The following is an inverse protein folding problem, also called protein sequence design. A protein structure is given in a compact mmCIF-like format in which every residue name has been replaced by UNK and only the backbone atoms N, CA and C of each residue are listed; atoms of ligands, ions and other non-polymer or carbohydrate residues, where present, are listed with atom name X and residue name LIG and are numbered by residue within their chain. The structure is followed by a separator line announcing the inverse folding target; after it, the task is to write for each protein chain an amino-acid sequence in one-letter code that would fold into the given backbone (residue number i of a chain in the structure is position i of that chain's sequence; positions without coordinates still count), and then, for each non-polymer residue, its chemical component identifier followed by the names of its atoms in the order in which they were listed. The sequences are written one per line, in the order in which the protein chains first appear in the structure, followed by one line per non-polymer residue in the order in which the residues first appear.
data_IF_173396557244
#
_entry.id   IF_173396557244
#
_cell.length_a   1.000
_cell.length_b   1.000
_cell.length_c   1.000
_cell.angle_alpha   90.00
_cell.angle_beta   90.00
_cell.angle_gamma   90.00
#
_symmetry.space_group_name_H-M   'P 1'
#
loop_
_entity.id
_entity.type
_entity.pdbx_description
1 polymer ?
#
# COMPACT_ATOMS: atom_id res chain seq x y z
N UNK A 1 34.09 7.18 58.27
CA UNK A 1 34.15 6.02 57.08
C UNK A 1 33.25 6.79 56.11
N UNK A 2 32.99 7.38 55.18
CA UNK A 2 32.14 7.53 54.47
C UNK A 2 31.59 7.10 53.01
N UNK A 3 31.17 6.17 53.34
CA UNK A 3 31.10 5.17 51.81
C UNK A 3 30.30 6.32 50.63
N UNK A 4 30.89 6.79 49.96
CA UNK A 4 30.37 7.60 48.57
C UNK A 4 29.50 6.27 47.72
N UNK A 5 28.34 6.50 47.32
CA UNK A 5 27.02 6.32 46.23
C UNK A 5 27.73 6.73 45.37
N UNK A 6 28.66 5.62 44.73
CA UNK A 6 28.66 5.83 43.11
C UNK A 6 27.13 5.75 42.16
N UNK A 7 26.72 6.87 41.98
CA UNK A 7 25.65 6.77 41.03
C UNK A 7 26.23 6.37 40.01
N UNK A 8 25.54 5.11 39.14
CA UNK A 8 25.53 4.19 38.23
C UNK A 8 24.93 5.14 37.00
N UNK A 9 25.50 5.96 36.81
CA UNK A 9 24.87 6.78 35.32
C UNK A 9 24.40 6.18 34.38
N UNK A 10 23.31 5.33 34.45
CA UNK A 10 22.69 4.52 33.56
C UNK A 10 22.67 5.10 31.70
N UNK A 11 23.17 4.39 30.56
CA UNK A 11 23.20 4.86 29.38
C UNK A 11 21.65 4.90 29.08
N UNK A 12 21.57 6.01 27.87
CA UNK A 12 20.14 5.82 27.74
C UNK A 12 20.03 4.96 27.04
N UNK A 13 18.96 4.25 27.49
CA UNK A 13 18.47 2.81 26.73
C UNK A 13 17.88 3.67 24.92
N UNK A 14 18.52 2.75 24.17
CA UNK A 14 17.63 2.67 22.70
C UNK A 14 16.23 2.69 23.01
N UNK A 15 15.03 4.02 22.85
CA UNK A 15 13.88 3.21 22.69
C UNK A 15 13.45 2.84 21.28
N UNK A 16 13.19 1.32 21.81
CA UNK A 16 13.24 0.60 20.58
C UNK A 16 12.24 0.73 19.76
N UNK A 17 10.79 1.70 20.50
CA UNK A 17 9.55 1.79 20.20
C UNK A 17 9.77 3.09 19.17
N UNK A 18 10.73 3.79 19.24
CA UNK A 18 11.25 5.22 18.50
C UNK A 18 11.70 4.76 17.17
N UNK A 19 12.22 3.17 17.55
CA UNK A 19 13.39 3.33 16.30
C UNK A 19 12.65 2.33 15.49
N UNK A 20 11.77 1.62 15.92
CA UNK A 20 10.72 0.61 15.05
C UNK A 20 10.09 1.54 14.44
N UNK A 21 8.94 2.63 14.87
CA UNK A 21 8.47 3.24 14.38
C UNK A 21 9.38 4.32 13.02
N UNK A 22 10.31 4.62 13.27
CA UNK A 22 11.28 5.81 12.88
C UNK A 22 11.98 4.81 11.04
N UNK A 23 12.29 3.38 11.79
CA UNK A 23 12.74 2.71 10.60
C UNK A 23 11.95 2.16 9.70
N UNK A 24 10.59 1.96 10.28
CA UNK A 24 9.13 1.42 9.42
C UNK A 24 8.87 2.34 8.89
N UNK A 25 9.02 3.79 9.43
CA UNK A 25 9.00 5.22 8.14
C UNK A 25 9.99 5.76 7.06
N UNK A 26 11.22 5.08 7.57
CA UNK A 26 12.34 5.26 6.47
C UNK A 26 12.69 4.03 5.67
N UNK A 27 12.25 2.77 5.96
CA UNK A 27 11.87 1.80 4.91
C UNK A 27 10.74 2.01 3.80
N UNK A 28 9.74 2.65 4.44
CA UNK A 28 8.59 3.27 3.48
C UNK A 28 9.18 4.07 2.36
N UNK A 29 9.50 5.12 3.00
CA UNK A 29 10.24 6.30 2.41
C UNK A 29 11.06 6.06 1.03
N UNK A 30 12.13 5.01 1.72
CA UNK A 30 13.44 4.52 1.13
C UNK A 30 12.90 3.41 -0.35
N UNK A 31 11.88 2.41 0.24
CA UNK A 31 11.40 1.85 -0.96
C UNK A 31 10.56 2.28 -2.04
N UNK A 32 9.66 3.48 -1.50
CA UNK A 32 9.56 4.69 -2.92
C UNK A 32 9.98 5.30 -3.73
N UNK A 33 11.28 5.54 -3.23
CA UNK A 33 12.45 6.47 -3.57
C UNK A 33 13.43 5.88 -4.61
N UNK A 34 13.18 4.30 -4.21
CA UNK A 34 14.29 3.26 -5.67
C UNK A 34 14.04 4.03 -6.49
N UNK A 35 14.83 4.17 -7.43
CA UNK A 35 14.89 3.83 -9.27
C UNK A 35 15.02 2.54 -9.55
N UNK A 36 14.07 1.72 -9.43
CA UNK A 36 14.43 0.55 -10.22
C UNK A 36 13.72 0.67 -11.09
N UNK A 37 14.50 1.16 -12.78
CA UNK A 37 13.74 0.89 -13.93
C UNK A 37 13.35 -0.63 -14.20
N UNK A 38 12.61 -1.10 -14.09
CA UNK A 38 12.43 -2.55 -14.50
C UNK A 38 11.46 -2.77 -15.85
N UNK A 39 12.31 -2.83 -16.92
CA UNK A 39 11.57 -2.97 -18.46
C UNK A 39 11.17 -4.17 -18.85
N UNK A 40 12.38 -5.04 -18.91
CA UNK A 40 12.10 -6.49 -18.94
C UNK A 40 12.87 -7.65 -18.03
N UNK A 41 12.03 -8.96 -17.99
CA UNK A 41 13.23 -9.58 -17.07
C UNK A 41 13.22 -10.72 -18.05
N UNK A 42 13.54 -11.93 -17.67
CA UNK A 42 14.28 -12.75 -18.11
C UNK A 42 14.44 -13.56 -19.49
N UNK A 43 15.03 -13.32 -20.59
CA UNK A 43 14.71 -13.68 -21.54
C UNK A 43 14.06 -12.67 -22.77
N UNK A 44 13.71 -11.51 -22.06
CA UNK A 44 13.34 -10.16 -22.58
C UNK A 44 11.63 -10.25 -23.24
N UNK A 45 10.96 -10.70 -21.92
CA UNK A 45 9.51 -10.70 -21.72
C UNK A 45 9.26 -9.92 -21.19
N UNK A 46 8.41 -9.03 -21.26
CA UNK A 46 7.62 -7.60 -20.31
C UNK A 46 7.33 -7.98 -19.08
N UNK A 47 7.85 -7.07 -18.18
CA UNK A 47 7.93 -7.28 -16.74
C UNK A 47 6.38 -7.05 -16.07
N UNK A 48 6.01 -5.97 -16.65
CA UNK A 48 4.15 -6.00 -16.11
C UNK A 48 3.69 -6.78 -15.97
N UNK A 49 3.00 -7.90 -16.75
CA UNK A 49 2.70 -9.05 -16.41
C UNK A 49 2.74 -9.56 -15.51
N UNK A 50 4.45 -10.18 -14.83
CA UNK A 50 4.75 -10.70 -13.94
C UNK A 50 4.54 -9.71 -12.53
N UNK A 51 4.46 -8.67 -12.74
CA UNK A 51 4.44 -7.51 -11.39
C UNK A 51 2.84 -7.08 -10.94
N UNK A 52 2.34 -7.33 -12.08
CA UNK A 52 1.04 -7.36 -11.58
C UNK A 52 -0.32 -7.85 -10.30
N UNK A 53 0.97 -9.06 -10.79
CA UNK A 53 0.25 -10.31 -9.63
C UNK A 53 0.39 -9.77 -8.45
N UNK A 54 1.54 -9.33 -7.60
CA UNK A 54 1.61 -9.42 -6.61
C UNK A 54 0.73 -7.69 -5.97
N UNK A 55 0.49 -6.64 -6.53
CA UNK A 55 -0.55 -5.37 -6.33
C UNK A 55 -2.08 -6.33 -6.02
N UNK A 56 -2.30 -6.97 -7.35
CA UNK A 56 -3.67 -8.17 -7.36
C UNK A 56 -4.23 -9.08 -6.23
N UNK A 57 -2.84 -8.88 -5.81
CA UNK A 57 -3.56 -10.18 -4.45
C UNK A 57 -2.86 -9.71 -3.26
N UNK A 58 -1.96 -8.41 -3.14
CA UNK A 58 -1.70 -8.26 -1.52
C UNK A 58 -2.64 -6.59 -1.60
N UNK A 59 -3.48 -6.06 -2.61
CA UNK A 59 -4.51 -5.11 -2.06
C UNK A 59 -5.49 -5.47 -1.47
N UNK A 60 -6.29 -6.11 -2.12
CA UNK A 60 -7.38 -6.96 -1.59
C UNK A 60 -7.60 -7.16 -0.01
N UNK A 61 -6.13 -8.16 -0.18
CA UNK A 61 -5.86 -8.99 1.37
C UNK A 61 -5.57 -7.85 2.47
N UNK A 62 -5.04 -6.72 2.36
CA UNK A 62 -4.40 -5.85 2.98
C UNK A 62 -6.19 -5.10 3.56
N UNK A 63 -6.96 -5.09 2.35
CA UNK A 63 -8.18 -4.29 2.82
C UNK A 63 -8.85 -4.77 3.41
N UNK A 64 -9.73 -6.23 3.24
CA UNK A 64 -10.07 -7.43 4.00
C UNK A 64 -9.39 -7.31 5.31
N UNK A 65 -8.15 -7.47 5.54
CA UNK A 65 -7.23 -7.60 7.10
C UNK A 65 -7.75 -6.16 7.84
N UNK A 66 -7.74 -5.06 7.30
CA UNK A 66 -7.35 -3.54 7.73
C UNK A 66 -9.10 -3.62 8.28
N UNK A 67 -10.19 -4.08 7.48
CA UNK A 67 -11.47 -3.82 7.68
C UNK A 67 -11.98 -4.50 9.00
N UNK A 68 -11.57 -5.88 8.90
CA UNK A 68 -11.33 -6.76 9.77
C UNK A 68 -10.87 -6.15 11.18
N UNK A 69 -9.77 -5.49 11.22
CA UNK A 69 -9.25 -5.14 12.56
C UNK A 69 -9.49 -4.04 12.80
N UNK A 70 -10.38 -3.01 11.82
CA UNK A 70 -11.14 -2.02 12.49
C UNK A 70 -12.34 -2.64 13.74
N UNK A 71 -12.97 -3.52 13.24
CA UNK A 71 -13.63 -4.13 14.17
C UNK A 71 -13.32 -5.22 15.25
N UNK A 72 -11.92 -5.58 15.37
CA UNK A 72 -11.55 -6.59 16.00
C UNK A 72 -10.24 -5.98 16.49
N UNK A 73 -10.42 -4.91 17.55
CA UNK A 73 -9.51 -4.12 17.95
C UNK A 73 -8.35 -4.76 18.48
N UNK A 74 -8.43 -5.92 19.36
CA UNK A 74 -7.32 -6.42 19.73
C UNK A 74 -6.24 -7.16 18.75
N UNK A 75 -7.39 -7.62 17.39
CA UNK A 75 -6.07 -7.60 16.34
C UNK A 75 -5.58 -6.90 16.11
N UNK A 76 -5.89 -5.32 15.67
CA UNK A 76 -4.99 -4.33 15.41
C UNK A 76 -4.16 -3.70 16.38
N UNK A 77 -4.09 -4.08 17.44
CA UNK A 77 -3.34 -4.02 18.75
C UNK A 77 -2.19 -5.09 18.05
N UNK A 78 -2.75 -6.15 18.33
CA UNK A 78 -1.12 -7.20 17.59
C UNK A 78 -0.66 -7.72 16.77
N UNK A 79 -1.78 -7.26 15.43
CA UNK A 79 -0.58 -7.57 14.29
C UNK A 79 -0.97 -6.47 13.07
N UNK A 80 -1.02 -5.48 13.70
CA UNK A 80 -0.69 -3.89 13.14
C UNK A 80 0.18 -3.33 12.48
N UNK A 81 1.16 -3.72 13.38
CA UNK A 81 2.65 -3.95 12.14
C UNK A 81 2.79 -4.33 11.01
N UNK A 82 2.39 -5.94 11.35
CA UNK A 82 2.58 -6.71 10.32
C UNK A 82 1.61 -6.47 8.95
N UNK A 83 0.82 -5.83 9.23
CA UNK A 83 -0.46 -5.02 8.90
C UNK A 83 0.23 -4.00 7.69
N UNK A 84 0.77 -3.02 8.28
CA UNK A 84 1.21 -1.71 7.88
C UNK A 84 2.24 -2.04 7.11
N UNK A 85 3.59 -3.42 7.39
CA UNK A 85 4.64 -3.62 6.42
C UNK A 85 3.88 -4.41 5.24
N UNK A 86 2.69 -5.25 5.02
CA UNK A 86 2.10 -5.82 4.17
C UNK A 86 1.21 -4.78 3.43
N UNK A 87 1.12 -3.47 3.70
CA UNK A 87 0.21 -2.46 3.12
C UNK A 87 1.64 -1.40 2.22
N UNK A 88 2.83 -1.69 2.92
CA UNK A 88 3.55 -0.91 2.28
C UNK A 88 4.34 -1.71 1.27
N UNK A 89 4.60 -2.61 1.41
CA UNK A 89 4.84 -3.48 0.11
C UNK A 89 4.01 -3.61 -0.81
N UNK A 90 2.83 -3.90 -0.86
CA UNK A 90 1.54 -3.58 -1.82
C UNK A 90 1.65 -2.10 -2.43
N UNK A 91 1.90 -0.96 -1.91
CA UNK A 91 1.87 0.39 -2.06
C UNK A 91 3.04 0.60 -2.90
N UNK A 92 4.16 -0.50 -2.68
CA UNK A 92 5.66 -0.55 -3.40
C UNK A 92 5.59 -0.87 -4.60
N UNK A 93 4.85 -2.12 -4.51
CA UNK A 93 4.06 -2.94 -5.93
C UNK A 93 3.83 -2.30 -7.23
N UNK A 94 2.27 -1.23 -6.09
CA UNK A 94 1.44 -0.57 -7.61
C UNK A 94 2.76 0.34 -8.24
N UNK A 95 3.55 0.69 -7.59
CA UNK A 95 4.65 1.89 -8.08
C UNK A 95 5.65 1.00 -9.19
N UNK A 96 6.07 -0.31 -8.81
CA UNK A 96 6.91 -0.74 -9.71
C UNK A 96 5.97 -1.12 -10.84
N UNK A 97 4.90 -1.51 -10.66
CA UNK A 97 4.05 -2.82 -11.58
C UNK A 97 3.76 -1.43 -12.85
N UNK A 98 3.44 0.00 -12.18
CA UNK A 98 3.17 1.14 -13.04
C UNK A 98 4.29 1.83 -13.89
N UNK A 99 5.36 1.82 -12.78
CA UNK A 99 6.54 1.48 -13.91
C UNK A 99 6.97 0.96 -15.26
N UNK A 100 6.50 -0.50 -14.63
CA UNK A 100 7.12 -1.50 -16.10
C UNK A 100 6.13 -1.14 -16.95
N UNK A 101 4.64 -0.37 -16.80
CA UNK A 101 3.50 -0.78 -18.05
C UNK A 101 3.94 0.69 -18.03
N UNK A 102 4.46 1.56 -18.06
CA UNK A 102 5.10 2.56 -18.86
C UNK A 102 6.18 2.26 -19.82
N UNK A 103 6.93 1.73 -18.89
CA UNK A 103 8.16 1.20 -20.12
C UNK A 103 7.34 0.05 -21.30
N UNK A 104 6.53 -1.19 -21.17
CA UNK A 104 6.08 -1.57 -22.18
C UNK A 104 4.87 -1.13 -23.15
N UNK A 105 4.01 0.24 -22.71
CA UNK A 105 3.11 1.35 -23.08
C UNK A 105 4.64 1.75 -24.65
N UNK A 106 5.87 2.11 -23.94
CA UNK A 106 6.68 2.85 -24.80
C UNK A 106 7.21 1.84 -26.09
N UNK A 107 7.04 0.68 -26.14
CA UNK A 107 7.27 -0.53 -26.46
C UNK A 107 6.47 -1.29 -28.08
N UNK A 108 4.92 -0.80 -27.32
CA UNK A 108 3.91 -0.93 -28.30
C UNK A 108 3.48 -0.02 -29.23
N UNK A 109 3.21 -0.27 -30.58
CA UNK A 109 2.45 0.80 -31.38
C UNK A 109 1.27 0.44 -31.31
N UNK A 110 0.20 1.07 -30.34
CA UNK A 110 -0.92 1.37 -29.63
C UNK A 110 -1.47 2.04 -30.91
N UNK A 111 -3.19 1.58 -31.22
CA UNK A 111 -4.07 2.52 -32.34
C UNK A 111 -5.14 2.13 -31.60
N UNK A 112 -5.90 2.84 -32.07
CA UNK A 112 -7.68 2.76 -31.99
C UNK A 112 -8.10 2.67 -30.57
N UNK A 113 -9.32 1.41 -30.34
CA UNK A 113 -9.15 0.98 -29.02
C UNK A 113 -8.62 0.75 -28.10
N UNK A 114 -7.68 0.28 -28.74
CA UNK A 114 -6.65 -0.57 -27.22
C UNK A 114 -6.02 0.55 -27.07
N UNK A 115 -5.56 1.34 -27.54
CA UNK A 115 -5.08 3.07 -27.18
C UNK A 115 -5.68 3.76 -26.13
N UNK A 116 -6.75 3.44 -25.99
CA UNK A 116 -8.04 4.22 -25.39
C UNK A 116 -8.24 3.67 -23.76
N UNK A 117 -8.31 1.92 -24.08
CA UNK A 117 -8.66 1.10 -22.63
C UNK A 117 -7.04 1.51 -22.08
N UNK A 118 -6.17 1.24 -22.44
CA UNK A 118 -4.78 1.20 -21.88
C UNK A 118 -4.76 2.61 -21.38
N UNK A 119 -5.02 3.47 -21.89
CA UNK A 119 -4.82 5.00 -21.16
C UNK A 119 -5.55 5.26 -20.19
N UNK A 120 -7.01 4.94 -20.54
CA UNK A 120 -7.75 4.33 -19.28
C UNK A 120 -7.56 3.71 -18.11
N UNK A 121 -6.91 2.62 -18.44
CA UNK A 121 -6.30 1.82 -17.09
C UNK A 121 -4.95 2.25 -16.56
N UNK A 122 -4.30 3.18 -17.42
CA UNK A 122 -3.16 3.67 -16.74
C UNK A 122 -3.55 4.81 -16.31
N UNK A 123 -4.91 5.79 -16.35
CA UNK A 123 -5.40 6.78 -15.25
C UNK A 123 -6.04 6.03 -14.12
N UNK A 124 -6.87 4.95 -14.20
CA UNK A 124 -7.36 4.29 -13.01
C UNK A 124 -6.11 3.88 -12.02
N UNK A 125 -4.68 3.22 -12.83
CA UNK A 125 -3.72 2.64 -11.93
C UNK A 125 -3.17 4.05 -11.24
N UNK A 126 -3.52 5.54 -11.64
CA UNK A 126 -2.90 6.65 -11.35
C UNK A 126 -3.92 6.75 -9.97
N UNK A 127 -5.38 6.64 -10.41
CA UNK A 127 -5.99 6.86 -9.09
C UNK A 127 -5.65 5.59 -7.99
N UNK A 128 -5.79 4.63 -8.51
CA UNK A 128 -5.66 3.32 -7.51
C UNK A 128 -4.28 4.03 -6.05
N UNK A 129 -3.08 4.21 -7.04
CA UNK A 129 -2.11 4.75 -6.36
C UNK A 129 -2.22 5.78 -5.38
N UNK A 130 -3.05 6.75 -5.69
CA UNK A 130 -3.14 7.82 -4.69
C UNK A 130 -4.29 7.29 -3.48
N UNK A 131 -5.67 6.71 -4.13
CA UNK A 131 -6.00 5.98 -2.80
C UNK A 131 -5.34 5.66 -2.09
N UNK A 132 -4.81 4.86 -2.32
CA UNK A 132 -4.13 3.62 -1.40
C UNK A 132 -2.83 3.82 -1.18
N UNK A 133 -2.08 5.30 -1.40
CA UNK A 133 -1.34 5.80 -0.14
C UNK A 133 -1.96 6.43 0.80
N UNK A 134 -2.70 7.29 0.15
CA UNK A 134 -3.49 7.71 1.99
C UNK A 134 -4.46 6.84 2.54
N UNK A 135 -5.10 5.85 2.26
CA UNK A 135 -5.04 4.41 3.02
C UNK A 135 -4.08 3.97 3.46
N UNK A 136 -3.08 3.34 3.10
CA UNK A 136 -1.79 2.93 4.20
C UNK A 136 -1.14 3.79 4.55
N UNK A 137 -0.91 5.05 4.51
CA UNK A 137 -1.12 6.76 5.68
C UNK A 137 -2.32 6.52 6.70
N UNK A 138 -3.46 6.12 6.40
CA UNK A 138 -4.66 6.40 7.43
C UNK A 138 -4.60 5.24 7.89
N UNK A 139 -4.09 4.23 7.54
CA UNK A 139 -4.06 2.87 8.18
C UNK A 139 -3.11 3.19 9.73
N UNK A 140 -1.90 3.52 9.17
CA UNK A 140 -0.81 3.38 10.43
C UNK A 140 -1.26 4.56 11.49
N UNK A 141 -1.99 5.82 11.00
CA UNK A 141 -2.30 6.73 11.77
C UNK A 141 -3.56 5.82 12.62
N UNK A 142 -4.25 5.51 12.74
CA UNK A 142 -5.11 4.75 13.11
C UNK A 142 -4.33 3.25 14.16
N UNK A 143 -3.71 2.77 13.67
CA UNK A 143 -3.06 1.75 14.32
C UNK A 143 -2.34 2.17 15.56
N UNK A 144 -1.19 3.72 15.17
CA UNK A 144 -0.85 4.51 16.19
C UNK A 144 -2.17 5.25 17.88
N UNK A 145 -3.19 5.25 16.81
CA UNK A 145 -3.83 5.96 17.28
C UNK A 145 -4.71 4.91 18.38
N UNK A 146 -4.66 3.40 17.82
CA UNK A 146 -4.86 2.20 18.74
C UNK A 146 -3.55 2.10 20.09
N UNK A 147 -3.03 2.24 19.98
CA UNK A 147 -1.74 1.81 20.60
C UNK A 147 -1.55 2.78 21.88
N UNK A 148 -1.96 4.24 21.34
CA UNK A 148 -1.77 5.22 22.34
C UNK A 148 -3.31 5.01 23.40
N UNK A 149 -4.06 4.53 22.68
CA UNK A 149 -5.61 4.94 23.43
C UNK A 149 -5.44 3.16 24.55
N UNK A 150 -4.49 2.52 24.49
CA UNK A 150 -4.17 1.41 24.75
C UNK A 150 -3.04 1.24 25.92
N UNK A 151 -2.34 2.52 26.21
CA UNK A 151 -1.80 3.51 27.51
C UNK A 151 -0.60 2.84 26.86
N UNK A 152 0.37 2.63 25.43
CA UNK A 152 1.58 2.70 24.40
C UNK A 152 1.55 3.82 23.68
N UNK A 153 1.94 4.71 24.35
CA UNK A 153 2.15 6.02 23.62
C UNK A 153 3.67 5.64 22.61
N UNK A 154 3.74 6.37 21.60
CA UNK A 154 4.29 6.67 20.55
C UNK A 154 5.30 6.88 20.87
N UNK A 155 5.60 8.13 21.68
CA UNK A 155 6.81 8.81 22.45
C UNK A 155 7.32 10.35 21.65
N UNK A 156 6.38 10.70 20.45
CA UNK A 156 5.89 11.83 20.30
C UNK A 156 4.97 12.52 20.64
N UNK A 157 5.55 13.57 21.89
CA UNK A 157 4.57 14.07 22.35
C UNK A 157 2.70 14.79 21.83
N UNK A 158 3.61 15.53 20.42
CA UNK A 158 2.40 16.48 19.91
C UNK A 158 1.41 15.20 19.00
N UNK A 159 1.96 14.10 18.58
CA UNK A 159 1.69 12.95 18.00
C UNK A 159 0.17 12.20 19.32
N UNK A 160 1.07 11.93 20.33
CA UNK A 160 0.35 11.23 20.82
C UNK A 160 -0.97 12.04 21.64
N UNK A 161 -1.03 13.02 22.16
CA UNK A 161 -1.75 14.28 22.32
C UNK A 161 -2.89 14.61 21.65
N UNK A 162 -2.64 14.81 19.87
CA UNK A 162 -3.56 15.02 18.53
C UNK A 162 -4.30 13.29 18.57
N UNK A 163 -3.69 12.16 19.34
CA UNK A 163 -4.41 11.35 18.61
C UNK A 163 -4.95 10.19 19.88
N UNK A 164 -5.11 11.19 21.21
CA UNK A 164 -5.27 10.38 22.20
C UNK A 164 -7.13 10.48 22.67
N UNK A 165 -7.59 11.59 22.42
CA UNK A 165 -9.06 11.81 22.06
C UNK A 165 -9.68 10.83 21.14
N UNK A 166 -10.91 10.06 22.01
CA UNK A 166 -11.82 8.84 21.41
C UNK A 166 -12.34 8.76 19.98
N UNK A 167 -13.19 10.09 20.27
CA UNK A 167 -13.65 10.75 19.02
C UNK A 167 -12.56 10.52 17.25
N UNK A 168 -11.10 11.04 17.26
CA UNK A 168 -10.74 10.80 16.63
C UNK A 168 -10.09 9.68 16.24
N UNK A 169 -9.74 8.50 17.14
CA UNK A 169 -9.97 7.05 16.68
C UNK A 169 -10.93 6.31 16.10
N UNK A 170 -12.43 7.16 16.55
CA UNK A 170 -13.68 6.37 15.81
C UNK A 170 -13.28 7.34 14.65
N UNK A 171 -13.31 8.57 14.35
CA UNK A 171 -13.17 8.73 12.88
C UNK A 171 -12.14 8.34 11.68
N UNK A 172 -10.87 7.76 12.40
CA UNK A 172 -10.21 7.23 11.42
C UNK A 172 -10.80 6.04 11.29
N UNK A 173 -11.24 5.37 11.82
CA UNK A 173 -11.73 3.73 11.36
C UNK A 173 -12.84 4.06 10.81
N UNK A 174 -13.87 5.25 10.92
CA UNK A 174 -14.82 4.99 9.71
C UNK A 174 -13.89 5.64 8.38
N UNK A 175 -13.27 6.67 8.35
CA UNK A 175 -12.28 7.30 7.29
C UNK A 175 -11.57 5.75 6.56
N UNK A 176 -11.01 4.52 7.09
CA UNK A 176 -10.23 3.71 6.96
C UNK A 176 -10.86 2.76 6.15
N UNK A 177 -12.14 2.83 6.78
CA UNK A 177 -13.05 1.76 5.94
C UNK A 177 -13.65 2.24 4.30
N UNK A 178 -13.94 4.12 4.57
CA UNK A 178 -14.48 4.23 3.22
C UNK A 178 -13.59 4.83 2.15
N UNK A 179 -11.99 4.62 2.44
CA UNK A 179 -10.94 4.42 1.72
C UNK A 179 -10.67 3.29 1.28
N UNK A 180 -10.89 1.78 2.06
CA UNK A 180 -10.77 0.68 2.04
C UNK A 180 -11.48 0.09 0.61
N UNK A 181 -12.96 0.54 0.46
CA UNK A 181 -13.83 0.20 -0.44
C UNK A 181 -13.47 1.46 -1.87
N UNK A 182 -12.98 2.35 -1.68
CA UNK A 182 -12.26 3.06 -2.57
C UNK A 182 -11.43 2.39 -3.22
N UNK A 183 -10.12 1.91 -2.66
CA UNK A 183 -9.23 1.09 -3.09
C UNK A 183 -9.81 -0.18 -3.44
N UNK A 184 -10.20 -0.99 -2.95
CA UNK A 184 -11.13 -2.35 -3.81
C UNK A 184 -11.60 -2.00 -4.84
N UNK A 185 -12.58 -0.80 -4.88
CA UNK A 185 -13.47 -0.32 -5.83
C UNK A 185 -12.41 0.32 -7.58
N UNK A 186 -11.64 0.53 -7.06
CA UNK A 186 -10.22 1.37 -8.11
C UNK A 186 -9.39 0.24 -8.55
N UNK A 187 -8.70 -0.70 -7.80
CA UNK A 187 -8.00 -2.06 -7.95
C UNK A 187 -9.05 -3.04 -8.79
N UNK A 188 -10.40 -3.07 -8.97
CA UNK A 188 -10.95 -4.06 -9.65
C UNK A 188 -11.19 -3.73 -11.21
N UNK A 189 -11.61 -1.96 -10.50
CA UNK A 189 -11.65 -0.99 -12.75
C UNK A 189 -10.16 -1.08 -12.88
N UNK A 190 -8.99 -0.81 -12.35
CA UNK A 190 -7.96 -0.87 -12.94
C UNK A 190 -7.66 -2.37 -13.56
N UNK A 191 -8.15 -3.55 -12.72
CA UNK A 191 -7.45 -4.75 -13.61
C UNK A 191 -8.95 -5.42 -15.03
N UNK A 192 -9.97 -4.54 -14.19
CA UNK A 192 -11.13 -4.67 -15.46
C UNK A 192 -10.84 -4.09 -17.00
N UNK A 193 -10.10 -2.21 -16.68
CA UNK A 193 -9.34 -1.88 -18.44
C UNK A 193 -8.16 -2.53 -18.56
N UNK A 194 -7.23 -2.98 -17.46
CA UNK A 194 -6.46 -4.01 -18.26
C UNK A 194 -6.74 -5.21 -19.00
N UNK A 195 -7.85 -6.02 -18.25
CA UNK A 195 -7.84 -7.26 -18.89
C UNK A 195 -9.10 -7.18 -20.48
N UNK A 196 -9.88 -6.16 -20.51
CA UNK A 196 -10.43 -5.71 -21.63
C UNK A 196 -9.03 -4.79 -22.55
N UNK A 197 -8.26 -4.41 -22.50
CA UNK A 197 -7.51 -3.77 -23.55
C UNK A 197 -6.53 -5.17 -23.86
N UNK A 198 -6.30 -6.00 -23.31
CA UNK A 198 -5.76 -7.47 -24.13
C UNK A 198 -6.66 -8.04 -24.35
N UNK A 199 -8.35 -8.29 -24.08
CA UNK A 199 -8.81 -9.44 -24.72
C UNK A 199 -9.73 -8.69 -25.38
N UNK A 200 -10.65 -7.84 -25.57
CA UNK A 200 -11.67 -7.27 -26.35
C UNK A 200 -11.32 -7.72 -27.97
N UNK A 201 -10.47 -6.86 -28.84
CA UNK A 201 -9.84 -7.00 -29.85
C UNK A 201 -10.01 -8.71 -30.38
N UNK A 202 -9.52 -9.32 -29.68
CA UNK A 202 -9.37 -10.90 -29.71
C UNK A 202 -10.64 -11.34 -29.77
N UNK A 203 -11.33 -11.26 -28.63
CA UNK A 203 -12.77 -11.90 -28.38
C UNK A 203 -13.75 -11.35 -29.92
N UNK A 204 -13.97 -10.26 -30.59
CA UNK A 204 -13.39 -9.49 -31.36
C UNK A 204 -13.87 -10.38 -33.07
N UNK A 205 -12.33 -10.64 -32.93
CA UNK A 205 -12.12 -11.10 -34.01
C UNK A 205 -12.31 -12.40 -34.05
N UNK A 206 -12.56 -13.51 -32.93
CA UNK A 206 -12.58 -14.88 -32.65
C UNK A 206 -14.34 -14.85 -33.17
N UNK A 207 -15.08 -13.98 -32.57
CA UNK A 207 -16.61 -14.11 -33.04
C UNK A 207 -16.86 -13.47 -34.76
N UNK A 208 -15.77 -13.15 -35.05
CA UNK A 208 -15.98 -12.27 -36.77
C UNK A 208 -15.94 -13.93 -37.44
N UNK A 209 -14.88 -14.69 -36.96
CA UNK A 209 -14.66 -16.16 -37.87
C UNK A 209 -14.59 -17.21 -37.25
N UNK A 210 -15.60 -17.36 -36.79
CA UNK A 210 -15.91 -18.88 -35.96
C UNK A 210 -15.65 -20.03 -37.43
N UNK A 211 -14.84 -20.50 -37.02
CA UNK A 211 -14.25 -21.91 -37.59
C UNK A 211 -12.73 -21.98 -38.25
N UNK A 212 -12.11 -21.04 -37.57
CA UNK A 212 -10.90 -21.18 -38.18
C UNK A 212 -9.56 -21.62 -37.35
#
# INVERSE_FOLDING_TARGET
MSSESIAAGGRPGVDWRRAEFVLTLLASVGFLTLPIRITTIYSGLPAHPLFVHVPVVLIPTTIVAAVVFVFKREWLSRYGIALAVVSIVAMSSIFLTMQAGAALRGELQLQGQAATLISEHSHAAHILAIVYVVFTATLIVTFAAQRISGGMPTGLGIVDELLSPRPVGAALRVVLVLLAIGAGYMCFRTGDLGAKAVWQGRLQAAHAFPGR
#
